data_IF_923078328984
#
_entry.id   IF_923078328984
#
_cell.length_a   1.000
_cell.length_b   1.000
_cell.length_c   1.000
_cell.angle_alpha   90.00
_cell.angle_beta   90.00
_cell.angle_gamma   90.00
#
_symmetry.space_group_name_H-M   'P 1'
#
loop_
_entity.id
_entity.type
_entity.pdbx_description
1 polymer ?
#
# COMPACT_ATOMS: atom_id res chain seq x y z
N UNK A 1 42.62 11.89 -7.77
CA UNK A 1 41.98 13.15 -7.24
C UNK A 1 40.68 12.75 -7.68
N UNK A 2 39.99 12.73 -6.54
CA UNK A 2 38.21 12.11 -6.43
C UNK A 2 37.60 12.74 -7.35
N UNK A 3 36.55 12.24 -8.26
CA UNK A 3 35.47 13.14 -9.01
C UNK A 3 34.45 13.91 -7.71
N UNK A 4 34.52 13.71 -7.02
CA UNK A 4 34.33 14.51 -5.88
C UNK A 4 34.50 15.89 -5.91
N UNK A 5 35.44 16.31 -5.84
CA UNK A 5 36.49 17.37 -5.44
C UNK A 5 35.43 18.76 -6.66
N UNK A 6 35.53 18.20 -7.76
CA UNK A 6 35.11 18.66 -8.78
C UNK A 6 34.12 19.54 -9.21
N UNK A 7 32.79 18.36 -8.58
CA UNK A 7 31.58 18.81 -8.95
C UNK A 7 30.75 20.13 -7.51
N UNK A 8 31.71 20.22 -6.29
CA UNK A 8 31.20 20.54 -5.32
C UNK A 8 32.70 22.01 -5.01
N UNK A 9 33.32 22.53 -5.91
CA UNK A 9 34.23 23.31 -5.87
C UNK A 9 33.79 24.92 -5.65
N UNK A 10 32.39 25.40 -5.82
CA UNK A 10 31.68 26.62 -5.15
C UNK A 10 30.73 26.64 -4.36
N UNK A 11 31.12 27.15 -3.36
CA UNK A 11 30.34 27.14 -2.14
C UNK A 11 28.74 27.63 -2.52
N UNK A 12 28.70 28.69 -3.40
CA UNK A 12 27.53 29.19 -3.89
C UNK A 12 26.95 28.34 -4.44
N UNK A 13 27.56 27.09 -5.22
CA UNK A 13 26.53 26.36 -6.35
C UNK A 13 26.07 25.31 -5.19
N UNK A 14 26.40 24.94 -3.70
CA UNK A 14 26.31 24.50 -3.17
C UNK A 14 25.08 25.11 -2.47
N UNK A 15 25.06 26.20 -2.09
CA UNK A 15 23.93 27.01 -1.29
C UNK A 15 23.07 26.97 -2.18
N UNK A 16 22.43 27.36 -3.37
CA UNK A 16 21.70 26.78 -4.49
C UNK A 16 20.80 25.66 -4.54
N UNK A 17 22.00 24.43 -4.40
CA UNK A 17 21.54 23.38 -4.16
C UNK A 17 20.33 22.85 -3.28
N UNK A 18 20.99 23.28 -2.23
CA UNK A 18 20.69 22.98 -0.91
C UNK A 18 18.96 23.88 -0.70
N UNK A 19 19.05 25.11 -1.34
CA UNK A 19 18.39 25.59 -1.33
C UNK A 19 17.06 25.55 -2.15
N UNK A 20 17.75 24.90 -3.89
CA UNK A 20 16.65 23.95 -4.05
C UNK A 20 16.23 23.33 -3.39
N UNK A 21 16.71 21.65 -2.81
CA UNK A 21 16.57 20.72 -1.82
C UNK A 21 15.08 20.96 -0.77
N UNK A 22 15.77 22.47 -0.13
CA UNK A 22 14.32 22.34 0.91
C UNK A 22 13.48 22.92 0.64
N UNK A 23 13.15 23.91 -0.84
CA UNK A 23 11.76 24.30 -1.33
C UNK A 23 11.26 23.12 -2.56
N UNK A 24 12.05 22.42 -2.42
CA UNK A 24 11.14 21.13 -3.20
C UNK A 24 10.73 19.84 -2.01
N UNK A 25 9.55 19.84 -2.64
CA UNK A 25 8.89 18.48 -1.64
C UNK A 25 9.53 17.17 -2.14
N UNK A 26 9.81 16.72 -3.36
CA UNK A 26 10.56 15.87 -4.15
C UNK A 26 11.57 16.48 -5.54
N UNK A 27 12.63 15.50 -4.64
CA UNK A 27 14.46 15.86 -5.48
C UNK A 27 13.57 15.54 -6.96
N UNK A 28 13.23 15.10 -7.52
CA UNK A 28 12.56 13.97 -8.58
C UNK A 28 11.47 14.18 -9.46
N UNK A 29 10.63 14.18 -10.36
CA UNK A 29 9.66 14.31 -10.88
C UNK A 29 9.19 12.56 -10.06
N UNK A 30 7.77 12.71 -9.76
CA UNK A 30 7.21 11.08 -9.49
C UNK A 30 6.51 11.13 -10.13
N UNK A 31 6.58 10.00 -11.02
CA UNK A 31 5.16 9.34 -11.63
C UNK A 31 4.12 8.95 -11.11
N UNK A 32 2.99 9.35 -11.07
CA UNK A 32 1.64 9.18 -11.05
C UNK A 32 1.55 7.72 -10.61
N UNK A 33 0.62 8.06 -9.12
CA UNK A 33 0.50 6.43 -8.56
C UNK A 33 0.06 5.47 -9.58
N UNK A 34 0.77 4.27 -9.45
CA UNK A 34 0.06 3.44 -10.74
C UNK A 34 -0.93 2.74 -9.61
N UNK A 35 -2.45 3.17 -9.97
CA UNK A 35 -3.44 2.49 -9.00
C UNK A 35 -3.49 0.95 -9.63
N UNK A 36 -3.81 -0.09 -8.81
CA UNK A 36 -4.23 -1.50 -9.04
C UNK A 36 -5.73 -1.53 -9.75
N UNK A 37 -6.09 -2.13 -10.47
CA UNK A 37 -7.34 -2.30 -10.77
C UNK A 37 -8.06 -2.41 -9.59
N UNK A 38 -9.42 -2.27 -9.61
CA UNK A 38 -10.60 -2.35 -8.45
C UNK A 38 -10.30 -3.74 -7.64
N UNK A 39 -10.05 -3.55 -6.23
CA UNK A 39 -9.65 -4.79 -5.92
C UNK A 39 -11.26 -5.79 -6.09
N UNK A 40 -11.32 -6.33 -6.63
CA UNK A 40 -12.54 -7.06 -7.05
C UNK A 40 -12.68 -8.46 -6.03
N UNK A 41 -13.85 -8.11 -4.57
CA UNK A 41 -14.35 -8.63 -3.45
C UNK A 41 -15.05 -9.86 -4.16
N UNK A 42 -16.11 -9.68 -5.40
CA UNK A 42 -16.79 -10.91 -5.59
C UNK A 42 -15.98 -12.40 -6.22
N UNK A 43 -14.75 -11.54 -7.03
CA UNK A 43 -13.66 -12.40 -7.61
C UNK A 43 -12.76 -13.23 -6.02
N UNK A 44 -12.52 -12.59 -4.97
CA UNK A 44 -12.22 -12.78 -4.01
C UNK A 44 -12.78 -13.78 -3.67
N UNK A 45 -14.07 -13.92 -3.47
CA UNK A 45 -14.93 -14.60 -2.67
C UNK A 45 -15.61 -15.78 -3.36
N UNK A 46 -15.56 -15.77 -5.24
CA UNK A 46 -15.66 -16.99 -5.89
C UNK A 46 -14.35 -18.01 -5.94
N UNK A 47 -12.89 -17.75 -5.34
CA UNK A 47 -12.02 -18.38 -5.09
C UNK A 47 -12.37 -19.91 -3.97
N UNK A 48 -11.54 -20.41 -4.37
CA UNK A 48 -11.94 -21.93 -3.39
C UNK A 48 -11.38 -21.80 -1.97
N UNK A 49 -12.28 -22.05 -1.20
CA UNK A 49 -11.92 -22.30 0.48
C UNK A 49 -10.17 -22.32 0.65
N UNK A 50 -9.44 -22.97 0.18
CA UNK A 50 -8.05 -22.90 0.36
C UNK A 50 -7.16 -21.81 -0.34
N UNK A 51 -7.81 -21.10 -1.52
CA UNK A 51 -6.72 -20.34 -2.14
C UNK A 51 -7.50 -18.67 -1.39
N UNK A 52 -8.63 -18.40 -0.79
CA UNK A 52 -9.03 -17.31 -0.32
C UNK A 52 -8.54 -17.03 1.47
N UNK A 53 -8.10 -18.45 1.97
CA UNK A 53 -7.47 -18.75 2.74
C UNK A 53 -6.20 -18.64 2.71
N UNK A 54 -5.21 -18.95 1.40
CA UNK A 54 -3.68 -18.55 1.69
C UNK A 54 -3.79 -16.88 1.43
N UNK A 55 -4.97 -16.36 0.55
CA UNK A 55 -4.94 -14.67 0.29
C UNK A 55 -5.11 -13.85 1.51
N UNK A 56 -6.16 -14.46 2.34
CA UNK A 56 -6.83 -13.52 3.41
C UNK A 56 -6.36 -14.02 4.87
N UNK A 57 -5.15 -15.14 4.54
CA UNK A 57 -4.93 -15.97 6.04
C UNK A 57 -6.13 -16.48 6.79
N UNK A 58 -7.36 -16.25 6.73
CA UNK A 58 -8.85 -16.73 7.70
C UNK A 58 -9.67 -17.78 6.79
N UNK A 59 -11.01 -17.97 6.94
CA UNK A 59 -11.93 -18.41 6.33
C UNK A 59 -13.09 -17.35 5.97
N UNK A 60 -13.94 -18.09 4.92
CA UNK A 60 -14.79 -17.19 4.70
C UNK A 60 -15.83 -16.61 5.39
N UNK A 61 -16.22 -17.46 6.22
CA UNK A 61 -17.09 -17.54 7.44
C UNK A 61 -16.16 -16.65 8.51
N UNK A 62 -15.51 -16.75 8.60
CA UNK A 62 -14.50 -15.99 10.30
C UNK A 62 -14.11 -14.55 8.96
N UNK A 63 -13.98 -14.30 7.74
CA UNK A 63 -14.06 -13.00 7.24
C UNK A 63 -15.71 -12.03 7.80
N UNK A 64 -16.91 -12.60 7.41
CA UNK A 64 -18.00 -12.31 7.39
C UNK A 64 -18.15 -11.55 8.91
N UNK A 65 -17.75 -12.64 9.56
CA UNK A 65 -17.89 -13.02 11.17
C UNK A 65 -17.20 -11.16 11.82
N UNK A 66 -15.76 -10.63 11.03
CA UNK A 66 -15.36 -10.03 11.41
C UNK A 66 -15.81 -8.39 11.17
N UNK A 67 -15.83 -8.71 9.65
CA UNK A 67 -16.81 -7.59 8.84
C UNK A 67 -17.69 -7.08 9.59
N UNK A 68 -18.89 -7.89 10.24
CA UNK A 68 -19.58 -7.77 11.24
C UNK A 68 -19.56 -7.22 12.46
N UNK A 69 -18.07 -7.17 12.72
CA UNK A 69 -17.80 -6.45 14.07
C UNK A 69 -17.27 -5.31 13.90
N UNK A 70 -16.37 -4.72 12.80
CA UNK A 70 -16.37 -3.50 12.11
C UNK A 70 -16.76 -2.76 11.57
N UNK A 71 -17.52 -3.07 11.09
CA UNK A 71 -18.41 -2.63 9.50
C UNK A 71 -19.27 -1.37 10.09
N UNK A 72 -19.54 -1.01 11.67
CA UNK A 72 -19.99 0.36 12.28
C UNK A 72 -18.96 1.14 12.91
N UNK A 73 -17.78 0.47 13.18
CA UNK A 73 -16.62 0.96 14.31
C UNK A 73 -15.99 2.28 12.91
N UNK A 74 -16.01 3.52 13.63
CA UNK A 74 -16.05 5.12 12.88
C UNK A 74 -14.33 4.78 12.82
N UNK A 75 -13.61 4.16 13.23
CA UNK A 75 -12.22 4.00 12.61
C UNK A 75 -12.12 4.13 11.27
N UNK A 76 -12.77 2.94 10.49
CA UNK A 76 -13.08 2.42 9.44
C UNK A 76 -14.29 3.34 8.18
N UNK A 77 -14.70 4.70 9.37
CA UNK A 77 -15.32 5.64 7.90
C UNK A 77 -14.71 6.82 8.07
N UNK A 78 -14.51 7.69 6.86
CA UNK A 78 -14.20 8.81 6.74
C UNK A 78 -15.28 10.16 6.59
N UNK A 79 -15.07 11.01 7.06
CA UNK A 79 -16.25 12.57 6.67
C UNK A 79 -15.30 12.86 5.74
N UNK A 80 -14.35 12.64 4.55
CA UNK A 80 -13.57 13.78 4.11
C UNK A 80 -13.98 13.57 2.50
N UNK A 81 -13.59 14.74 1.96
CA UNK A 81 -14.10 14.93 0.45
C UNK A 81 -13.37 13.85 -0.70
N UNK A 82 -12.33 13.09 -0.19
CA UNK A 82 -11.97 11.85 -0.10
C UNK A 82 -12.23 10.58 -0.12
N UNK A 83 -13.20 9.95 -0.11
CA UNK A 83 -14.03 8.97 0.69
C UNK A 83 -12.90 7.93 0.90
N UNK A 84 -13.02 6.83 1.80
CA UNK A 84 -12.02 5.34 2.31
C UNK A 84 -13.28 4.69 1.00
N UNK A 85 -12.39 3.47 0.41
CA UNK A 85 -12.86 2.65 -0.10
C UNK A 85 -13.82 1.63 1.10
N UNK A 86 -15.11 1.26 0.41
CA UNK A 86 -16.19 0.30 1.26
C UNK A 86 -15.47 -0.84 2.48
N UNK A 87 -16.24 -0.39 3.49
CA UNK A 87 -15.29 -1.46 4.67
C UNK A 87 -15.10 -2.91 4.17
N UNK A 88 -15.58 -3.88 3.54
CA UNK A 88 -15.32 -5.00 3.15
C UNK A 88 -14.32 -5.17 2.19
N UNK A 89 -13.51 -4.12 1.29
CA UNK A 89 -13.21 -3.90 0.67
C UNK A 89 -11.54 -3.49 1.52
N UNK A 90 -11.51 -2.63 2.16
CA UNK A 90 -10.74 -2.30 3.43
C UNK A 90 -10.01 -3.58 3.73
N UNK A 91 -10.93 -4.11 4.97
CA UNK A 91 -10.70 -5.89 4.62
C UNK A 91 -10.06 -6.58 4.52
N UNK A 92 -10.18 -6.84 2.70
CA UNK A 92 -9.97 -7.46 2.36
C UNK A 92 -8.38 -7.62 2.03
N UNK A 93 -8.35 -6.06 1.62
CA UNK A 93 -6.69 -5.74 1.18
C UNK A 93 -5.77 -5.36 2.32
N UNK A 94 -6.54 -5.12 3.60
CA UNK A 94 -5.74 -5.44 4.93
C UNK A 94 -5.10 -6.51 4.91
N UNK A 95 -6.11 -7.48 5.14
CA UNK A 95 -5.84 -9.44 5.44
C UNK A 95 -5.19 -10.06 3.95
N UNK A 96 -5.05 -9.69 2.95
CA UNK A 96 -4.00 -9.59 2.03
C UNK A 96 -2.59 -9.07 2.39
N UNK A 97 -2.72 -8.12 2.65
CA UNK A 97 -1.35 -7.65 2.69
C UNK A 97 -1.04 -7.91 4.08
N UNK A 98 -1.28 -8.41 5.37
CA UNK A 98 -1.30 -9.08 6.26
C UNK A 98 -0.62 -10.82 6.28
N UNK A 99 -1.11 -10.85 4.80
CA UNK A 99 -0.86 -12.25 4.02
C UNK A 99 0.25 -12.55 3.64
N UNK A 100 0.46 -11.48 2.77
CA UNK A 100 1.52 -11.23 1.88
C UNK A 100 3.17 -11.06 2.59
N UNK A 101 2.76 -10.68 3.95
CA UNK A 101 4.32 -10.00 3.84
C UNK A 101 4.44 -11.35 5.42
N UNK A 102 5.58 -12.40 5.08
CA UNK A 102 5.80 -13.36 6.31
C UNK A 102 6.78 -14.06 5.41
N UNK A 103 8.00 -14.86 6.46
CA UNK A 103 8.48 -16.47 5.41
C UNK A 103 7.62 -17.14 4.83
N UNK A 104 6.31 -17.24 5.22
CA UNK A 104 5.71 -18.09 4.52
C UNK A 104 4.57 -17.21 3.20
N UNK A 105 4.52 -16.04 3.21
CA UNK A 105 4.14 -15.62 2.51
C UNK A 105 4.22 -15.94 0.91
N UNK A 106 5.10 -16.62 0.37
CA UNK A 106 5.69 -17.19 -0.46
C UNK A 106 5.57 -18.30 -0.80
N UNK A 107 4.82 -18.95 -0.02
CA UNK A 107 4.38 -20.62 -0.16
C UNK A 107 2.97 -20.63 -0.52
N UNK A 108 3.31 -20.72 -2.50
CA UNK A 108 1.74 -20.83 -3.36
C UNK A 108 2.03 -19.69 -4.13
N UNK A 109 2.56 -18.37 -4.01
CA UNK A 109 2.11 -17.18 -5.06
C UNK A 109 3.31 -17.53 -6.43
N UNK A 110 4.09 -18.30 -6.27
CA UNK A 110 5.38 -18.91 -7.23
C UNK A 110 4.71 -20.18 -8.09
N UNK A 111 4.16 -19.59 -9.34
CA UNK A 111 3.19 -20.44 -10.38
C UNK A 111 4.25 -19.66 -11.45
#
# INVERSE_FOLDING_TARGET
MLVTDELFSNEDDMGDLLQTVILSRYLNVRAPPVFHDEFDLARLFEMQSIDFKQSTRTTKEAFVWLLNRIYLHPVFHNNSFCPQLPIPHQLAISLEQLGANGNRASVGRCA
#
